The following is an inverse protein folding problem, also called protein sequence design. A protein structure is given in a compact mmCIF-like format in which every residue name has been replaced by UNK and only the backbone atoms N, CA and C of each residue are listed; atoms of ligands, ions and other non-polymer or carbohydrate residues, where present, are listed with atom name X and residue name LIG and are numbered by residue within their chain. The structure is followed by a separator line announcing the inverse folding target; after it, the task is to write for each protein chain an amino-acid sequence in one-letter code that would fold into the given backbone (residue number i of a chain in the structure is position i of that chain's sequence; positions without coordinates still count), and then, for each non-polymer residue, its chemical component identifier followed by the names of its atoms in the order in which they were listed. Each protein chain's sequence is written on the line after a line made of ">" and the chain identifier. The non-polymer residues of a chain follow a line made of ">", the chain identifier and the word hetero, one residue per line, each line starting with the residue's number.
data_IF_860397105054
#
_entry.id   IF_860397105054
#
_cell.length_a   1.000
_cell.length_b   1.000
_cell.length_c   1.000
_cell.angle_alpha   90.00
_cell.angle_beta   90.00
_cell.angle_gamma   90.00
#
_symmetry.space_group_name_H-M   'P 1'
#
loop_
_entity.id
_entity.type
_entity.pdbx_description
1 polymer ?
#
# COMPACT_ATOMS: atom_id res chain seq x y z
N UNK A 1 -21.54 -8.18 -5.23
CA UNK A 1 -20.52 -9.45 -4.82
C UNK A 1 -21.24 -9.54 -3.29
N UNK A 2 -21.68 -10.46 -2.43
CA UNK A 2 -21.23 -10.44 -0.94
C UNK A 2 -19.94 -11.24 -0.86
N UNK A 3 -19.02 -10.18 -0.60
CA UNK A 3 -17.83 -10.89 0.10
C UNK A 3 -17.23 -9.80 1.33
N UNK A 4 -17.21 -10.53 2.50
CA UNK A 4 -16.78 -10.08 3.72
C UNK A 4 -15.02 -9.93 4.44
N UNK A 5 -14.38 -9.40 3.78
CA UNK A 5 -13.04 -9.67 4.60
C UNK A 5 -13.40 -9.05 5.85
N UNK A 6 -12.24 -10.21 6.59
CA UNK A 6 -12.30 -9.45 8.33
C UNK A 6 -10.50 -10.29 8.99
N UNK A 7 -10.36 -9.52 9.65
CA UNK A 7 -8.89 -10.18 10.19
C UNK A 7 -9.09 -9.50 11.85
N UNK A 8 -8.13 -10.62 12.46
CA UNK A 8 -7.85 -10.22 14.53
C UNK A 8 -6.15 -9.72 14.26
N UNK A 9 -5.56 -9.06 14.87
CA UNK A 9 -4.27 -9.16 15.20
C UNK A 9 -3.69 -10.39 15.62
N UNK A 10 -2.85 -11.35 15.00
CA UNK A 10 -2.42 -13.26 15.63
C UNK A 10 -3.34 -13.98 15.05
N UNK A 11 -4.17 -13.88 14.99
CA UNK A 11 -5.53 -14.80 14.25
C UNK A 11 -5.19 -15.06 12.55
N UNK A 12 -5.07 -14.09 12.45
CA UNK A 12 -4.96 -14.07 10.53
C UNK A 12 -6.51 -13.28 9.39
N UNK A 13 -6.08 -13.48 8.58
CA UNK A 13 -6.88 -12.76 7.61
C UNK A 13 -7.86 -13.92 7.37
N UNK A 14 -9.24 -13.78 6.61
CA UNK A 14 -10.56 -14.12 6.28
C UNK A 14 -11.13 -13.69 5.17
N UNK A 15 -11.76 -14.50 3.96
CA UNK A 15 -12.85 -14.13 3.16
C UNK A 15 -13.80 -14.49 3.08
N UNK A 16 -14.87 -14.47 3.34
CA UNK A 16 -16.50 -15.71 3.69
C UNK A 16 -15.57 -16.62 4.49
N UNK A 17 -15.12 -16.01 5.50
CA UNK A 17 -14.74 -17.30 6.54
C UNK A 17 -13.63 -18.00 6.37
N UNK A 18 -12.70 -18.47 5.11
CA UNK A 18 -11.82 -19.39 4.80
C UNK A 18 -10.84 -18.29 4.70
N UNK A 19 -9.88 -18.92 5.04
CA UNK A 19 -8.07 -18.09 5.64
C UNK A 19 -7.63 -17.81 4.43
N UNK A 20 -7.73 -16.58 4.09
CA UNK A 20 -6.44 -15.59 3.10
C UNK A 20 -5.07 -15.37 3.35
N UNK A 21 -4.18 -15.41 2.00
CA UNK A 21 -2.75 -15.29 2.23
C UNK A 21 -2.44 -13.80 0.56
N UNK A 22 -1.76 -13.45 1.27
CA UNK A 22 -1.17 -12.89 -0.04
C UNK A 22 -0.58 -13.54 -1.23
N UNK A 23 -0.32 -12.84 -2.15
CA UNK A 23 0.11 -14.05 -3.17
C UNK A 23 2.05 -14.17 -3.36
N UNK A 24 1.90 -15.34 -3.64
CA UNK A 24 3.69 -16.23 -3.66
C UNK A 24 4.47 -15.15 -4.73
N UNK A 25 4.22 -14.10 -5.49
CA UNK A 25 5.03 -13.03 -6.59
C UNK A 25 5.70 -12.50 -5.86
N UNK A 26 7.03 -12.51 -6.34
CA UNK A 26 8.60 -11.91 -5.96
C UNK A 26 8.87 -10.99 -7.07
N UNK A 27 8.51 -11.09 -8.44
CA UNK A 27 9.20 -9.95 -9.16
C UNK A 27 8.15 -9.20 -9.92
N UNK A 28 8.35 -7.96 -10.30
CA UNK A 28 7.47 -7.24 -10.94
C UNK A 28 6.65 -7.77 -12.36
N UNK A 29 7.61 -8.33 -13.00
CA UNK A 29 7.30 -9.04 -14.38
C UNK A 29 6.05 -9.80 -14.53
N UNK A 30 5.31 -10.33 -13.32
CA UNK A 30 4.55 -11.41 -13.22
C UNK A 30 3.32 -10.86 -12.18
N UNK A 31 3.52 -9.27 -11.85
CA UNK A 31 2.83 -8.91 -10.94
C UNK A 31 1.60 -8.17 -11.60
N UNK A 32 0.34 -8.46 -10.77
CA UNK A 32 -0.72 -7.21 -11.62
C UNK A 32 -0.88 -6.22 -10.01
N UNK A 33 -0.65 -4.49 -9.97
CA UNK A 33 -0.62 -4.07 -9.38
C UNK A 33 -1.58 -3.19 -9.48
N UNK A 34 -2.10 -2.71 -7.86
CA UNK A 34 -3.46 -1.87 -7.30
C UNK A 34 -2.89 -0.69 -7.36
N UNK A 35 -3.94 0.58 -7.68
CA UNK A 35 -3.75 1.85 -7.53
C UNK A 35 -4.51 2.67 -8.27
N UNK A 36 -4.58 4.03 -7.82
CA UNK A 36 -5.04 5.33 -7.71
C UNK A 36 -4.64 6.14 -7.91
N UNK A 37 -4.77 7.46 -8.94
CA UNK A 37 -4.20 8.85 -8.97
C UNK A 37 -4.84 9.63 -8.18
N UNK A 38 -3.92 10.44 -7.65
CA UNK A 38 -4.05 11.25 -6.35
C UNK A 38 -5.25 12.75 -6.67
N UNK A 39 -6.63 12.27 -7.00
CA UNK A 39 -7.60 13.37 -7.14
C UNK A 39 -7.60 14.18 -6.56
N UNK A 40 -7.48 13.91 -4.89
CA UNK A 40 -7.80 15.05 -4.06
C UNK A 40 -6.38 15.77 -3.80
N UNK A 41 -5.14 15.41 -4.34
CA UNK A 41 -3.89 15.83 -4.09
C UNK A 41 -3.16 15.90 -5.56
N UNK A 42 -4.36 16.97 -6.40
CA UNK A 42 -3.63 17.11 -7.91
C UNK A 42 -1.78 17.74 -7.92
N UNK A 43 -1.38 17.92 -7.05
CA UNK A 43 0.18 18.39 -6.73
C UNK A 43 0.65 17.21 -6.62
N UNK A 44 0.71 16.30 -6.68
CA UNK A 44 1.19 15.34 -6.21
C UNK A 44 2.18 14.38 -8.02
N UNK A 45 0.51 14.50 -8.45
CA UNK A 45 0.75 14.26 -9.90
C UNK A 45 1.90 13.78 -10.60
N UNK A 46 2.73 15.08 -10.73
CA UNK A 46 3.80 14.76 -11.70
C UNK A 46 4.99 13.66 -10.62
N UNK A 47 5.23 13.76 -9.80
CA UNK A 47 5.34 12.45 -8.96
C UNK A 47 5.22 11.26 -8.86
N UNK A 48 4.28 11.15 -8.35
CA UNK A 48 3.11 10.11 -8.73
C UNK A 48 3.53 9.62 -10.39
N UNK A 49 3.27 10.44 -11.32
CA UNK A 49 3.10 9.67 -13.01
C UNK A 49 4.35 9.28 -13.47
N UNK A 50 5.25 9.79 -12.72
CA UNK A 50 6.79 9.23 -12.88
C UNK A 50 7.08 7.90 -12.25
N UNK A 51 6.92 7.75 -11.01
CA UNK A 51 5.96 6.33 -10.15
C UNK A 51 5.91 5.03 -11.15
N UNK A 52 4.29 6.05 -11.16
CA UNK A 52 3.36 4.71 -12.17
C UNK A 52 4.25 4.43 -13.57
N UNK A 53 5.15 5.12 -14.32
CA UNK A 53 5.64 5.36 -15.55
C UNK A 53 6.64 3.88 -15.09
N UNK A 54 7.65 4.29 -13.88
CA UNK A 54 8.47 3.64 -13.56
C UNK A 54 7.87 1.69 -13.20
N UNK A 55 6.85 2.05 -12.64
CA UNK A 55 6.21 0.36 -12.42
C UNK A 55 5.41 -0.01 -13.09
N UNK A 56 5.15 0.68 -14.23
CA UNK A 56 3.90 -0.27 -15.04
C UNK A 56 5.15 -0.34 -16.53
N UNK A 57 6.42 -0.11 -16.56
CA UNK A 57 7.39 -0.65 -17.28
C UNK A 57 8.16 -2.14 -16.82
N UNK A 58 7.76 -2.07 -15.41
CA UNK A 58 8.34 -3.10 -14.99
C UNK A 58 7.06 -4.38 -14.60
N UNK A 59 5.85 -3.96 -14.26
CA UNK A 59 5.00 -4.94 -14.51
C UNK A 59 3.86 -5.37 -14.72
N UNK A 60 3.12 -6.87 -14.68
CA UNK A 60 2.64 -7.13 -15.71
C UNK A 60 1.36 -6.68 -15.95
N UNK A 61 0.40 -5.84 -15.17
CA UNK A 61 -0.59 -5.20 -15.53
C UNK A 61 -0.78 -4.00 -14.17
N UNK A 62 -1.56 -3.39 -14.14
CA UNK A 62 -2.32 -2.06 -13.25
C UNK A 62 -4.07 -2.26 -13.55
N UNK A 63 -4.34 -2.13 -12.00
CA UNK A 63 -5.77 -2.61 -11.78
C UNK A 63 -5.97 -1.55 -10.62
N UNK A 64 -7.72 -1.10 -10.65
CA UNK A 64 -8.11 0.27 -10.03
C UNK A 64 -9.44 -0.33 -9.40
N UNK A 65 -9.28 -1.08 -8.39
CA UNK A 65 -11.00 -1.29 -7.79
C UNK A 65 -11.81 -0.66 -7.12
N UNK A 66 -11.47 1.28 -6.92
CA UNK A 66 -11.73 2.06 -6.81
C UNK A 66 -11.96 2.96 -5.32
N UNK A 67 -11.52 2.20 -4.81
CA UNK A 67 -10.94 1.94 -3.19
C UNK A 67 -9.97 1.49 -2.81
N UNK A 68 -9.25 2.27 -1.68
CA UNK A 68 -8.24 2.40 -1.17
C UNK A 68 -8.53 0.73 -0.32
N UNK A 69 -9.63 0.63 0.51
CA UNK A 69 -9.50 -0.72 1.55
C UNK A 69 -10.21 -2.18 0.44
N UNK A 70 -11.12 -1.74 -0.69
CA UNK A 70 -10.58 -3.30 -1.36
C UNK A 70 -9.82 -3.29 -2.40
N UNK A 71 -8.85 -2.29 -2.88
CA UNK A 71 -7.48 -2.56 -3.31
C UNK A 71 -6.65 -3.42 -2.24
N UNK A 72 -6.37 -2.37 -0.85
CA UNK A 72 -5.86 -3.73 0.03
C UNK A 72 -6.25 -5.17 0.70
N UNK A 73 -7.36 -5.21 0.71
CA UNK A 73 -8.17 -6.66 0.51
C UNK A 73 -8.00 -7.70 -0.07
N UNK A 74 -8.15 -7.22 -1.88
CA UNK A 74 -7.95 -7.28 -2.98
C UNK A 74 -6.21 -7.92 -3.03
N UNK A 75 -5.17 -7.00 -2.66
CA UNK A 75 -3.74 -8.07 -1.64
C UNK A 75 -3.60 -9.01 -0.95
N UNK A 76 -4.63 -8.57 0.09
CA UNK A 76 -4.45 -9.57 1.00
C UNK A 76 -4.98 -11.09 0.55
N UNK A 77 -5.72 -11.32 -0.42
CA UNK A 77 -6.20 -12.16 -0.95
C UNK A 77 -5.80 -12.88 -2.12
N UNK A 78 -4.67 -12.09 -2.45
CA UNK A 78 -3.83 -12.57 -3.86
C UNK A 78 -4.34 -11.87 -5.24
N UNK A 79 -5.79 -11.19 -5.16
CA UNK A 79 -6.24 -11.03 -6.31
C UNK A 79 -5.49 -9.88 -6.90
N UNK A 80 -4.82 -9.33 -6.16
CA UNK A 80 -3.65 -8.39 -6.56
C UNK A 80 -2.28 -8.55 -5.88
N UNK A 81 -1.12 -8.51 -6.73
CA UNK A 81 -0.17 -8.89 -6.09
C UNK A 81 0.57 -7.57 -5.13
N UNK A 82 0.89 -6.66 -5.76
CA UNK A 82 1.03 -5.30 -4.32
C UNK A 82 -0.04 -4.21 -4.91
N UNK A 83 -0.01 -3.01 -4.13
CA UNK A 83 -0.68 -1.85 -4.01
C UNK A 83 0.40 -0.55 -3.63
N UNK A 84 -0.01 0.58 -4.15
CA UNK A 84 0.39 1.69 -3.61
C UNK A 84 -0.43 2.95 -4.06
N UNK A 85 -0.34 3.64 -3.18
CA UNK A 85 -0.69 5.12 -3.37
C UNK A 85 -0.64 6.01 -2.69
N UNK A 86 -1.09 7.40 -2.74
CA UNK A 86 -0.39 8.71 -2.08
C UNK A 86 -1.56 9.43 -1.67
N UNK A 87 -1.29 10.28 -0.12
CA UNK A 87 -1.95 11.05 0.70
C UNK A 87 -3.35 10.21 0.78
N UNK A 88 -3.18 9.09 1.29
CA UNK A 88 -4.87 8.33 1.98
C UNK A 88 -4.67 9.17 3.23
N UNK A 89 -6.15 8.74 3.71
CA UNK A 89 -6.57 9.18 5.23
C UNK A 89 -5.96 7.92 6.05
N UNK A 90 -5.92 8.02 7.11
CA UNK A 90 -5.86 6.38 8.38
C UNK A 90 -7.12 5.34 8.34
N UNK A 91 -8.58 6.24 7.81
CA UNK A 91 -9.64 5.13 7.82
C UNK A 91 -9.40 4.66 6.54
N UNK A 92 -9.01 5.49 5.14
CA UNK A 92 -9.15 4.71 3.86
C UNK A 92 -8.48 3.33 4.18
N UNK A 93 -7.54 3.19 5.13
CA UNK A 93 -6.17 2.20 4.75
C UNK A 93 -6.19 1.57 6.40
N UNK A 94 -6.58 1.84 7.29
CA UNK A 94 -6.20 0.77 8.81
C UNK A 94 -6.83 -0.60 8.46
N UNK A 95 -7.55 -0.43 8.13
CA UNK A 95 -8.42 -2.06 8.04
C UNK A 95 -8.03 -2.61 7.16
N UNK A 96 -7.71 -2.15 5.57
CA UNK A 96 -6.99 -2.97 4.77
C UNK A 96 -5.76 -3.52 4.79
N UNK A 97 -5.04 -2.25 5.75
CA UNK A 97 -3.41 -2.61 6.09
C UNK A 97 -3.49 -3.64 7.30
N UNK A 98 -4.25 -4.31 8.03
CA UNK A 98 -4.25 -5.21 9.20
C UNK A 98 -4.63 -6.46 8.04
N UNK A 99 -5.54 -6.87 7.01
CA UNK A 99 -5.70 -7.55 6.52
C UNK A 99 -4.33 -8.09 5.74
N UNK A 100 -3.84 -7.41 4.73
CA UNK A 100 -2.32 -7.50 4.50
C UNK A 100 -1.41 -8.15 4.92
N UNK A 101 -0.93 -7.49 6.57
CA UNK A 101 -0.45 -7.98 7.50
C UNK A 101 -1.04 -9.51 8.04
N UNK A 102 -2.27 -9.62 8.45
CA UNK A 102 -2.77 -10.69 9.09
C UNK A 102 -2.64 -11.94 7.59
N UNK A 103 -2.62 -11.75 6.54
CA UNK A 103 -1.98 -12.39 5.73
C UNK A 103 -0.69 -12.88 4.91
N UNK A 104 0.09 -12.06 5.53
CA UNK A 104 1.34 -12.34 5.52
C UNK A 104 2.25 -11.69 5.00
N UNK A 105 1.51 -10.51 4.10
CA UNK A 105 2.22 -9.23 3.77
C UNK A 105 3.17 -8.51 4.12
N UNK A 106 3.17 -7.22 3.55
CA UNK A 106 3.56 -6.03 4.56
C UNK A 106 3.14 -4.91 3.94
N UNK A 107 3.42 -3.82 4.97
CA UNK A 107 2.41 -2.15 4.59
C UNK A 107 3.31 -1.26 5.43
N UNK A 108 4.20 -0.78 3.95
CA UNK A 108 5.33 0.40 4.73
C UNK A 108 4.97 1.73 3.76
N UNK A 109 5.74 2.77 4.16
CA UNK A 109 5.39 4.05 3.86
C UNK A 109 6.46 4.08 2.44
N UNK A 110 6.38 5.07 1.71
CA UNK A 110 7.28 5.25 0.04
C UNK A 110 8.72 5.09 0.52
N UNK A 111 9.13 5.64 1.66
CA UNK A 111 10.39 5.30 1.70
C UNK A 111 11.08 3.85 2.32
N UNK A 112 10.07 2.84 2.11
CA UNK A 112 10.37 1.79 3.36
C UNK A 112 9.88 1.77 4.83
N UNK A 113 9.67 3.04 5.40
CA UNK A 113 9.63 3.12 6.96
C UNK A 113 8.10 2.76 7.55
N UNK A 114 7.48 2.46 8.85
CA UNK A 114 6.22 2.59 9.38
C UNK A 114 5.57 3.66 9.19
N UNK A 115 6.04 4.98 8.53
CA UNK A 115 4.97 5.90 8.84
C UNK A 115 3.79 5.77 7.43
N UNK A 116 3.52 4.78 7.34
CA UNK A 116 2.55 4.92 6.15
C UNK A 116 1.18 5.38 6.80
N UNK A 117 0.79 5.17 8.00
CA UNK A 117 -0.67 5.58 8.60
C UNK A 117 -0.99 6.97 8.73
N UNK A 118 0.51 7.15 9.01
CA UNK A 118 0.41 9.45 9.18
C UNK A 118 0.83 9.42 8.43
N UNK A 119 1.81 9.15 7.07
CA UNK A 119 1.87 9.77 5.74
C UNK A 119 0.60 9.70 4.90
N UNK A 120 0.15 8.81 5.19
CA UNK A 120 -0.47 8.10 4.07
C UNK A 120 -0.75 7.87 2.20
N UNK A 121 0.87 8.21 2.48
CA UNK A 121 1.94 6.86 1.35
C UNK A 121 2.27 5.97 1.45
N UNK A 122 1.57 4.65 0.78
CA UNK A 122 1.56 3.18 1.27
C UNK A 122 2.12 2.34 0.55
N UNK A 123 2.67 1.22 0.60
CA UNK A 123 3.50 0.06 -0.21
C UNK A 123 2.52 -1.02 0.25
N UNK A 124 1.79 -1.82 -0.24
CA UNK A 124 1.42 -2.81 0.30
C UNK A 124 1.71 -4.22 -0.36
N UNK A 125 1.82 -5.43 -0.28
CA UNK A 125 2.45 -6.38 -1.04
C UNK A 125 3.05 -7.58 0.08
N UNK A 126 3.46 -8.59 -1.25
CA UNK A 126 4.55 -10.11 -0.28
C UNK A 126 5.69 -9.24 0.06
N UNK A 127 6.11 -9.76 1.24
CA UNK A 127 7.49 -9.22 1.70
C UNK A 127 8.76 -8.86 0.66
N UNK A 128 8.67 -9.96 -0.32
CA UNK A 128 9.46 -10.07 -1.38
C UNK A 128 9.25 -9.34 -2.80
N UNK A 129 8.04 -8.57 -2.89
CA UNK A 129 7.75 -7.89 -3.61
C UNK A 129 7.59 -6.57 -3.60
N UNK A 130 7.67 -6.43 -2.30
CA UNK A 130 7.99 -4.93 -1.73
C UNK A 130 9.29 -4.43 -1.55
N UNK A 131 9.95 -4.67 -2.11
CA UNK A 131 11.79 -4.55 -1.89
C UNK A 131 11.31 -3.83 -3.65
N UNK A 132 10.85 -4.66 -4.52
CA UNK A 132 11.34 -4.14 -6.12
C UNK A 132 10.40 -2.69 -6.18
N UNK A 133 9.32 -3.05 -5.65
CA UNK A 133 8.15 -1.88 -5.55
C UNK A 133 8.94 -0.67 -5.51
N UNK A 134 9.06 -0.75 -3.96
CA UNK A 134 9.90 0.66 -3.34
C UNK A 134 11.39 0.97 -3.97
N UNK A 135 11.60 0.32 -5.11
CA UNK A 135 13.17 0.36 -5.59
C UNK A 135 12.46 1.31 -6.98
N UNK A 136 11.21 1.01 -7.70
CA UNK A 136 11.21 1.67 -8.73
C UNK A 136 10.33 2.59 -8.09
N UNK A 137 9.92 3.26 -7.14
CA UNK A 137 9.45 4.13 -6.75
C UNK A 137 10.64 5.23 -6.21
N UNK A 138 11.33 4.91 -5.47
CA UNK A 138 12.67 5.85 -4.88
C UNK A 138 13.04 6.75 -5.77
N UNK A 139 13.59 6.86 -7.09
CA UNK A 139 14.12 7.65 -7.43
C UNK A 139 13.04 9.06 -7.88
N UNK A 140 11.89 8.75 -8.02
CA UNK A 140 10.56 9.78 -7.78
C UNK A 140 10.24 10.21 -6.93
N UNK A 141 10.74 10.08 -5.30
CA UNK A 141 10.20 10.34 -4.40
C UNK A 141 11.16 12.34 -4.24
N UNK A 142 9.88 13.13 -4.26
CA UNK A 142 10.75 14.46 -4.33
C UNK A 142 10.24 14.97 -2.91
N UNK A 143 11.08 16.13 -2.06
CA UNK A 143 11.51 16.69 -1.50
C UNK A 143 10.05 16.48 -0.61
N UNK A 144 9.38 17.13 -0.90
CA UNK A 144 7.71 17.78 -0.43
C UNK A 144 7.26 16.02 0.26
N UNK A 145 7.84 15.24 -0.37
CA UNK A 145 6.85 13.65 -0.19
C UNK A 145 7.48 13.19 1.11
N UNK A 146 9.37 13.10 1.21
CA UNK A 146 10.11 12.75 2.13
C UNK A 146 9.68 13.55 3.26
N UNK A 147 9.93 15.03 3.36
CA UNK A 147 9.03 15.67 4.46
C UNK A 147 7.91 15.38 5.09
N UNK A 148 7.17 15.00 4.23
CA UNK A 148 5.52 14.32 4.97
C UNK A 148 5.27 13.04 5.40
N UNK A 149 6.22 12.36 5.09
CA UNK A 149 6.45 11.01 5.58
C UNK A 149 7.25 11.43 6.87
N UNK A 150 8.35 12.40 7.24
CA UNK A 150 9.50 13.06 8.13
C UNK A 150 8.26 13.62 9.51
N UNK A 151 7.31 14.24 9.10
CA UNK A 151 6.98 15.58 9.37
C UNK A 151 5.94 14.98 10.70
N UNK A 152 5.14 14.07 10.52
CA UNK A 152 4.28 13.37 11.75
C UNK A 152 4.53 12.34 12.36
N UNK A 153 6.36 11.89 12.20
CA UNK A 153 7.16 10.94 13.51
C UNK A 153 7.41 12.21 14.70
N UNK A 154 7.12 13.45 14.46
CA UNK A 154 7.61 14.23 15.49
C UNK A 154 6.49 14.94 16.48
N UNK A 155 5.14 14.20 16.01
CA UNK A 155 4.25 14.82 16.64
C UNK A 155 3.71 13.31 17.89
N UNK A 156 4.00 12.65 18.21
CA UNK A 156 4.14 11.74 19.41
C UNK A 156 4.48 11.94 20.53
N UNK A 157 5.38 13.26 20.38
CA UNK A 157 6.36 12.80 22.00
C UNK A 157 5.45 14.35 22.56
N UNK A 158 4.28 14.24 23.10
CA UNK A 158 3.37 15.63 23.34
C UNK A 158 2.40 15.73 24.24
N UNK A 159 2.10 14.34 24.99
CA UNK A 159 0.56 14.97 25.56
C UNK A 159 0.83 12.96 26.49
N UNK A 160 1.40 13.20 28.27
CA UNK A 160 1.72 12.19 28.91
C UNK A 160 2.82 13.15 30.38
N UNK A 161 1.75 14.33 30.51
CA UNK A 161 2.43 14.47 32.14
C UNK A 161 1.53 15.30 32.19
#
# INVERSE_FOLDING_TARGET
>A
RDELFAASRGDGATLNNRRIRVSGRTALSDAVLGMAFPFRSRRLLPAYRAMFDSLFEQCEDVRRAGAASLDLAYVACGRLDGYWELALKPWDVAGGALLVQEAGGVVMDITGGDQWLNSGHIIAAPFKLATPMRRAIEPHLTEALRARVAAKSNSGVESGS
#
